data_IF_098985041380
#
_entry.id   IF_098985041380
#
_cell.length_a   1.000
_cell.length_b   1.000
_cell.length_c   1.000
_cell.angle_alpha   90.00
_cell.angle_beta   90.00
_cell.angle_gamma   90.00
#
_symmetry.space_group_name_H-M   'P 1'
#
loop_
_entity.id
_entity.type
_entity.pdbx_description
1 polymer ?
#
# COMPACT_ATOMS: atom_id res chain seq x y z
N UNK A 1 -10.98 -5.73 20.78
CA UNK A 1 -10.45 -5.43 19.26
C UNK A 1 -9.32 -6.37 19.01
N UNK A 2 -8.94 -7.26 17.75
CA UNK A 2 -7.36 -7.83 17.12
C UNK A 2 -6.86 -7.01 16.55
N UNK A 3 -5.67 -7.04 16.91
CA UNK A 3 -4.90 -5.83 16.24
C UNK A 3 -3.69 -6.53 15.78
N UNK A 4 -3.38 -6.42 13.83
CA UNK A 4 -2.14 -7.07 13.48
C UNK A 4 -1.13 -6.20 13.78
N UNK A 5 -0.15 -6.45 13.47
CA UNK A 5 1.82 -6.01 14.63
C UNK A 5 1.85 -4.46 12.93
N UNK A 6 1.88 -3.74 13.54
CA UNK A 6 2.02 -2.62 12.50
C UNK A 6 2.86 -2.94 11.26
N UNK A 7 2.08 -2.07 10.16
CA UNK A 7 3.00 -2.26 9.27
C UNK A 7 4.11 -1.01 9.15
N UNK A 8 5.45 -1.16 8.79
CA UNK A 8 5.89 0.51 8.93
C UNK A 8 6.30 0.53 7.38
N UNK A 9 6.44 2.03 6.53
CA UNK A 9 7.08 2.00 5.75
C UNK A 9 7.97 3.55 5.75
N UNK A 10 9.08 2.85 4.69
CA UNK A 10 9.71 4.26 3.99
C UNK A 10 9.42 4.81 2.85
N UNK A 11 9.48 6.30 3.45
CA UNK A 11 9.07 6.98 1.76
C UNK A 11 10.45 7.83 1.55
N UNK A 12 10.52 8.27 -0.22
CA UNK A 12 11.59 8.85 -1.24
C UNK A 12 10.73 9.61 -1.45
N UNK A 13 11.30 11.03 -1.58
CA UNK A 13 10.73 11.86 -2.38
C UNK A 13 11.59 12.74 -3.30
N UNK A 14 11.17 12.73 -4.52
CA UNK A 14 12.13 13.52 -5.52
C UNK A 14 11.78 15.15 -5.70
N UNK A 15 12.53 16.03 -6.40
CA UNK A 15 12.55 17.51 -6.83
C UNK A 15 10.69 17.65 -7.74
N UNK A 16 10.46 16.52 -8.29
CA UNK A 16 9.43 16.27 -8.93
C UNK A 16 8.10 15.87 -8.22
N UNK A 17 8.09 15.56 -6.60
CA UNK A 17 7.03 15.15 -6.16
C UNK A 17 6.59 13.67 -6.59
N UNK A 18 7.74 13.29 -7.12
CA UNK A 18 7.36 11.43 -7.12
C UNK A 18 7.72 10.84 -5.85
N UNK A 19 6.91 9.59 -5.61
CA UNK A 19 7.02 9.13 -4.27
C UNK A 19 7.03 7.63 -4.25
N UNK A 20 8.21 6.87 -3.74
CA UNK A 20 8.47 5.96 -3.93
C UNK A 20 8.25 5.25 -2.16
N UNK A 21 7.53 4.24 -1.99
CA UNK A 21 7.78 4.46 -0.42
C UNK A 21 7.73 2.51 -0.71
N UNK A 22 8.15 1.91 0.44
CA UNK A 22 8.73 0.53 0.24
C UNK A 22 8.15 -0.52 2.16
N UNK A 23 7.56 -1.09 2.18
CA UNK A 23 7.74 -1.67 3.15
C UNK A 23 9.13 -2.22 3.68
N UNK A 24 9.01 -1.93 5.29
CA UNK A 24 9.93 -2.13 6.02
C UNK A 24 9.82 -3.77 6.31
N UNK A 25 10.57 -4.81 6.31
CA UNK A 25 10.69 -6.05 6.55
C UNK A 25 10.91 -6.20 7.88
N UNK A 26 10.03 -7.14 8.76
CA UNK A 26 9.75 -6.92 10.02
C UNK A 26 11.32 -8.20 10.50
N UNK A 27 11.76 -7.57 11.74
CA UNK A 27 13.06 -7.70 11.83
C UNK A 27 12.78 -9.13 12.89
N UNK A 28 13.51 -10.49 12.28
CA UNK A 28 13.54 -12.12 12.80
C UNK A 28 11.73 -12.73 12.41
N UNK A 29 10.93 -11.68 10.84
CA UNK A 29 10.04 -12.94 10.71
C UNK A 29 10.45 -13.34 9.44
N UNK A 30 10.61 -14.89 9.98
CA UNK A 30 10.63 -15.86 8.37
C UNK A 30 9.38 -15.16 7.69
N UNK A 31 9.69 -14.48 6.76
CA UNK A 31 9.11 -14.14 5.79
C UNK A 31 8.10 -15.21 4.83
N UNK A 32 7.40 -16.46 5.70
CA UNK A 32 6.70 -17.10 4.96
C UNK A 32 6.29 -16.54 3.93
N UNK A 33 6.20 -16.50 2.58
CA UNK A 33 4.95 -16.20 1.59
C UNK A 33 4.08 -16.73 1.42
N UNK A 34 2.58 -16.30 2.22
CA UNK A 34 1.63 -17.12 2.41
C UNK A 34 1.55 -17.50 0.95
N UNK A 35 1.25 -19.23 0.27
CA UNK A 35 1.43 -19.61 -0.55
C UNK A 35 -0.57 -19.30 -1.15
N UNK A 36 -0.45 -18.44 -2.13
CA UNK A 36 -1.29 -18.13 -2.61
C UNK A 36 -2.07 -16.62 -2.24
N UNK A 37 -0.97 -15.86 -1.90
CA UNK A 37 -0.50 -14.26 -1.95
C UNK A 37 0.34 -13.71 -3.14
N UNK A 38 -0.01 -12.11 -3.43
CA UNK A 38 1.09 -11.46 -4.01
C UNK A 38 2.03 -10.50 -3.09
N UNK A 39 2.92 -10.41 -2.97
CA UNK A 39 3.96 -9.19 -2.53
C UNK A 39 4.29 -8.03 -3.21
N UNK A 40 3.46 -7.00 -2.49
CA UNK A 40 4.06 -5.42 -2.99
C UNK A 40 5.67 -5.15 -2.53
N UNK A 41 6.40 -5.17 -3.41
CA UNK A 41 8.18 -4.51 -3.49
C UNK A 41 8.27 -3.03 -2.78
N UNK A 42 7.38 -2.92 -3.84
CA UNK A 42 7.38 -1.00 -3.38
C UNK A 42 5.78 -0.26 -4.64
N UNK A 43 5.81 0.82 -4.12
CA UNK A 43 4.83 1.55 -4.90
C UNK A 43 5.14 3.34 -5.13
N UNK A 44 5.15 3.70 -6.45
CA UNK A 44 5.44 4.81 -6.47
C UNK A 44 4.08 5.61 -7.00
N UNK A 45 4.06 7.26 -6.68
CA UNK A 45 2.94 7.55 -6.89
C UNK A 45 3.62 9.07 -7.69
N UNK A 46 3.01 9.11 -8.34
CA UNK A 46 3.12 10.15 -9.49
C UNK A 46 1.63 11.50 -9.39
N UNK A 47 1.59 12.34 -8.24
CA UNK A 47 0.57 13.24 -7.96
C UNK A 47 -0.18 14.01 -9.42
N UNK A 48 1.14 14.30 -9.85
CA UNK A 48 1.15 15.38 -11.21
C UNK A 48 0.58 14.70 -11.78
N UNK A 49 0.94 13.55 -12.80
CA UNK A 49 0.09 12.66 -13.68
C UNK A 49 -0.91 11.87 -13.19
N UNK A 50 -1.10 12.10 -11.81
CA UNK A 50 -2.28 11.26 -11.02
C UNK A 50 -2.40 10.16 -11.32
N UNK A 51 -1.04 9.49 -11.29
CA UNK A 51 -0.87 7.43 -11.70
C UNK A 51 -0.16 7.01 -10.54
N UNK A 52 -0.28 5.52 -10.27
CA UNK A 52 0.48 4.50 -9.08
C UNK A 52 0.97 3.84 -9.91
N UNK A 53 2.08 3.52 -9.68
CA UNK A 53 3.05 2.32 -9.86
C UNK A 53 3.26 1.72 -8.58
N UNK A 54 2.96 0.08 -9.16
CA UNK A 54 3.32 -1.11 -8.22
C UNK A 54 4.12 -2.25 -9.03
N UNK A 55 4.96 -2.20 -8.12
CA UNK A 55 5.90 -3.70 -8.57
C UNK A 55 5.47 -4.73 -7.79
N UNK A 56 4.89 -5.54 -8.21
CA UNK A 56 3.87 -7.03 -7.90
C UNK A 56 4.78 -7.83 -7.94
N UNK A 57 4.79 -8.99 -7.21
CA UNK A 57 5.22 -9.93 -6.97
C UNK A 57 4.62 -11.18 -6.79
N UNK A 58 4.82 -12.62 -7.74
CA UNK A 58 4.10 -13.87 -7.22
C UNK A 58 4.78 -14.35 -8.18
N UNK A 59 4.96 -15.80 -6.98
CA UNK A 59 6.09 -17.10 -6.85
C UNK A 59 6.99 -16.80 -7.98
N UNK A 60 8.02 -15.43 -7.81
CA UNK A 60 8.84 -14.84 -8.40
C UNK A 60 8.84 -14.32 -9.79
N UNK A 61 7.79 -14.04 -10.42
CA UNK A 61 6.93 -13.18 -11.23
C UNK A 61 6.95 -11.88 -10.86
N UNK A 62 7.64 -10.41 -11.27
CA UNK A 62 7.27 -9.47 -11.24
C UNK A 62 6.21 -8.69 -12.09
N UNK A 63 5.60 -7.77 -12.38
CA UNK A 63 4.89 -7.01 -12.52
C UNK A 63 4.67 -5.52 -12.03
N UNK A 64 4.72 -5.13 -13.50
CA UNK A 64 4.85 -3.18 -13.60
C UNK A 64 3.52 -3.07 -13.46
N UNK A 65 2.22 -2.91 -12.44
CA UNK A 65 1.07 -2.95 -12.21
C UNK A 65 0.51 -1.33 -12.16
N UNK A 66 -0.43 -0.34 -13.00
CA UNK A 66 -0.25 0.96 -13.35
C UNK A 66 -1.75 0.88 -12.94
N UNK A 67 -2.41 1.62 -12.30
CA UNK A 67 -3.61 2.61 -11.58
C UNK A 67 -3.81 3.90 -11.96
N UNK A 68 -4.67 4.63 -11.86
CA UNK A 68 -4.80 5.80 -11.84
C UNK A 68 -5.00 6.35 -9.99
N UNK A 69 -4.39 7.34 -9.62
CA UNK A 69 -4.15 7.80 -8.38
C UNK A 69 -6.14 8.83 -8.56
N UNK A 70 -6.08 8.19 -7.57
CA UNK A 70 -7.86 8.34 -7.37
C UNK A 70 -8.02 9.05 -5.58
N UNK A 71 -8.43 10.22 -5.72
CA UNK A 71 -9.31 10.13 -4.01
C UNK A 71 -10.33 10.43 -4.06
N UNK A 72 -10.49 9.27 -3.15
CA UNK A 72 -12.17 9.03 -2.61
C UNK A 72 -12.83 9.92 -2.43
N UNK A 73 -13.78 10.33 -2.58
CA UNK A 73 -14.77 11.01 -2.66
C UNK A 73 -16.01 11.66 -1.47
N UNK A 74 -15.47 9.56 -0.94
CA UNK A 74 -16.25 9.64 0.71
C UNK A 74 -15.66 9.73 1.89
N UNK A 75 -14.20 10.57 1.94
CA UNK A 75 -13.37 11.07 2.78
C UNK A 75 -14.12 12.43 3.15
N UNK A 76 -14.49 11.64 4.41
CA UNK A 76 -14.60 12.98 5.47
C UNK A 76 -13.20 13.60 6.71
N UNK A 77 -13.15 14.46 6.50
CA UNK A 77 -11.87 16.00 7.26
C UNK A 77 -12.51 15.77 8.54
N UNK A 78 -11.90 15.89 9.44
CA UNK A 78 -11.78 16.29 10.78
C UNK A 78 -11.26 17.71 11.28
N UNK A 79 -11.23 18.35 12.20
CA UNK A 79 -10.58 18.94 13.02
C UNK A 79 -9.84 18.55 14.19
N UNK A 80 -9.75 17.20 13.87
CA UNK A 80 -9.16 16.52 14.93
C UNK A 80 -7.25 16.48 14.18
N UNK A 81 -6.81 16.74 15.58
CA UNK A 81 -5.03 16.69 15.41
C UNK A 81 -4.55 15.91 16.15
N UNK A 82 -3.19 15.38 16.17
CA UNK A 82 -2.20 14.49 16.61
C UNK A 82 -0.80 14.97 15.89
N UNK A 83 0.72 14.67 17.22
CA UNK A 83 1.37 14.63 16.47
C UNK A 83 2.50 13.31 16.44
N UNK A 84 2.85 13.06 15.38
CA UNK A 84 3.25 11.95 14.77
C UNK A 84 4.78 12.31 14.79
N UNK A 85 5.99 11.80 15.09
CA UNK A 85 6.79 12.07 14.81
C UNK A 85 7.22 13.62 14.88
N UNK A 86 6.97 14.28 15.81
CA UNK A 86 7.25 15.77 15.54
C UNK A 86 6.08 16.41 15.21
N UNK A 87 5.16 15.90 13.78
CA UNK A 87 4.85 16.38 12.87
C UNK A 87 3.49 16.64 13.31
N UNK A 88 2.96 17.75 12.87
CA UNK A 88 0.98 17.52 13.15
C UNK A 88 0.69 17.06 12.05
N UNK A 89 -0.98 16.17 12.31
CA UNK A 89 -1.42 15.63 11.70
C UNK A 89 -2.76 15.85 11.70
N UNK A 90 -3.32 16.08 10.84
CA UNK A 90 -5.07 15.93 10.52
C UNK A 90 -5.65 14.74 10.33
N UNK A 91 -6.81 14.31 11.11
CA UNK A 91 -7.70 13.58 10.33
C UNK A 91 -8.36 13.18 9.61
N UNK A 92 -8.74 12.14 8.82
CA UNK A 92 -9.72 12.01 7.97
C UNK A 92 -10.43 10.83 8.05
N UNK A 93 -11.18 10.74 7.78
CA UNK A 93 -12.55 9.04 8.10
C UNK A 93 -12.69 9.18 6.67
N UNK A 94 -12.86 7.44 6.47
CA UNK A 94 -13.74 7.08 5.24
C UNK A 94 -14.59 5.60 5.10
N UNK A 95 -15.65 5.52 5.01
CA UNK A 95 -16.69 3.98 4.94
C UNK A 95 -16.85 3.71 3.82
N UNK A 96 -15.74 1.92 3.63
CA UNK A 96 -16.16 1.02 2.66
C UNK A 96 -16.93 0.26 3.13
N UNK A 97 -17.92 -0.45 2.27
CA UNK A 97 -18.61 -1.86 2.92
C UNK A 97 -17.96 -2.79 3.51
N UNK A 98 -16.29 -3.46 3.60
CA UNK A 98 -16.23 -4.03 4.20
C UNK A 98 -14.90 -3.48 5.34
N UNK A 99 -14.80 -2.08 5.35
CA UNK A 99 -13.58 -1.40 6.38
C UNK A 99 -14.04 -0.12 6.19
N UNK A 100 -13.57 0.55 7.50
CA UNK A 100 -13.27 1.60 8.35
C UNK A 100 -11.92 2.07 8.18
N UNK A 101 -12.02 3.29 7.30
CA UNK A 101 -10.33 3.86 7.36
C UNK A 101 -9.95 4.98 7.93
N UNK A 102 -9.05 5.34 9.03
CA UNK A 102 -8.99 6.49 9.63
C UNK A 102 -7.26 6.92 9.57
N UNK A 103 -7.03 8.38 8.59
CA UNK A 103 -6.17 8.44 8.19
C UNK A 103 -5.26 9.46 8.59
N UNK A 104 -4.10 10.04 9.34
CA UNK A 104 -3.89 11.39 9.87
C UNK A 104 -2.67 11.45 8.82
N UNK A 105 -2.84 12.93 8.36
CA UNK A 105 -2.04 13.65 7.32
C UNK A 105 -1.43 14.33 7.50
N UNK A 106 -0.18 15.14 7.32
CA UNK A 106 0.60 16.04 7.40
C UNK A 106 0.23 17.34 6.25
N UNK A 107 -0.13 18.38 6.91
CA UNK A 107 -0.61 19.89 5.19
C UNK A 107 0.73 20.91 5.76
N UNK A 108 1.84 19.84 6.91
CA UNK A 108 3.06 21.21 6.48
C UNK A 108 3.68 20.80 5.66
N UNK A 109 3.48 19.07 5.13
CA UNK A 109 4.55 18.48 3.70
C UNK A 109 3.20 18.35 3.04
N UNK A 110 4.17 19.25 1.84
CA UNK A 110 3.17 19.60 0.96
C UNK A 110 2.54 17.94 -0.11
N UNK A 111 3.59 17.36 -0.06
CA UNK A 111 3.66 15.98 -0.32
C UNK A 111 2.57 15.15 -0.83
N UNK A 112 2.02 14.57 -1.99
CA UNK A 112 0.52 14.44 -1.64
C UNK A 112 0.38 12.69 -1.65
N UNK A 113 1.48 11.90 -0.99
CA UNK A 113 1.89 11.24 -1.33
C UNK A 113 1.62 10.45 0.24
N UNK A 114 1.88 8.86 0.37
CA UNK A 114 1.77 8.21 1.44
C UNK A 114 2.26 6.47 1.84
N UNK A 115 2.07 6.08 2.83
CA UNK A 115 2.51 4.48 2.49
C UNK A 115 1.69 4.05 1.57
N UNK A 116 1.98 2.60 0.89
CA UNK A 116 1.68 2.00 0.02
C UNK A 116 0.68 2.81 -0.73
N UNK A 117 -0.96 2.45 -1.36
CA UNK A 117 -1.69 3.21 -1.85
C UNK A 117 -2.58 4.26 -1.66
N UNK A 118 -2.33 4.47 -0.19
CA UNK A 118 -2.66 5.79 0.47
C UNK A 118 -2.10 7.40 0.04
N UNK A 119 -1.87 7.73 -1.13
CA UNK A 119 -2.13 8.94 -1.68
C UNK A 119 -3.24 10.18 -2.56
N UNK A 120 -2.95 11.12 -2.23
CA UNK A 120 -3.68 12.33 -2.78
C UNK A 120 -4.74 13.22 -1.75
N UNK A 121 -4.79 12.56 -0.84
CA UNK A 121 -4.81 13.58 0.50
C UNK A 121 -4.08 15.13 0.48
N UNK A 122 -4.48 16.45 1.10
CA UNK A 122 -3.78 17.46 0.81
C UNK A 122 -2.83 17.57 1.83
N UNK A 123 -1.60 16.99 2.16
CA UNK A 123 -0.53 16.54 2.37
C UNK A 123 -0.27 14.96 2.59
N UNK A 124 0.83 14.81 3.30
CA UNK A 124 1.97 13.60 3.48
C UNK A 124 0.81 12.84 4.46
N UNK A 125 0.44 11.76 4.26
CA UNK A 125 -0.21 10.25 5.09
C UNK A 125 0.96 9.81 5.63
N UNK A 126 0.94 9.95 6.72
CA UNK A 126 2.03 9.43 8.48
C UNK A 126 1.70 8.24 8.79
N UNK A 127 0.19 8.36 8.88
CA UNK A 127 -0.49 6.67 9.34
C UNK A 127 -2.07 6.55 9.05
N UNK A 128 -2.13 5.09 8.96
CA UNK A 128 -3.44 4.45 8.45
C UNK A 128 -4.07 3.65 9.67
N UNK A 129 -5.31 3.25 9.92
CA UNK A 129 -5.97 2.31 10.84
C UNK A 129 -6.76 2.08 9.71
N UNK A 130 -6.89 0.91 9.57
CA UNK A 130 -7.54 0.38 8.44
C UNK A 130 -8.54 -1.10 9.62
N UNK A 131 -10.11 -0.84 10.09
CA UNK A 131 -10.72 -1.27 10.82
C UNK A 131 -11.95 -2.11 9.98
N UNK A 132 -11.59 -3.51 9.85
CA UNK A 132 -12.96 -4.18 9.42
C UNK A 132 -14.29 -4.41 10.01
N UNK A 133 -15.33 -3.93 9.26
CA UNK A 133 -16.68 -4.12 9.76
C UNK A 133 -17.05 -5.29 10.37
N UNK A 134 -16.52 -6.32 10.02
CA UNK A 134 -17.12 -7.94 10.66
C UNK A 134 -15.96 -8.03 11.78
N UNK A 135 -17.06 -8.58 12.75
CA UNK A 135 -16.49 -8.63 13.89
C UNK A 135 -15.16 -9.63 14.13
N UNK A 136 -14.81 -10.85 13.13
CA UNK A 136 -13.81 -11.34 13.13
C UNK A 136 -12.38 -11.20 12.63
N UNK A 137 -12.38 -9.79 11.91
CA UNK A 137 -11.68 -9.28 11.51
C UNK A 137 -10.44 -8.62 12.39
N UNK A 138 -9.06 -8.37 12.16
CA UNK A 138 -8.15 -7.63 13.25
C UNK A 138 -7.95 -6.24 12.54
N UNK A 139 -7.77 -5.48 12.76
CA UNK A 139 -7.14 -4.03 12.82
C UNK A 139 -6.36 -4.30 12.10
N UNK A 140 -5.46 -3.49 11.16
CA UNK A 140 -4.07 -3.38 10.45
C UNK A 140 -4.05 -1.82 10.46
N UNK A 141 -2.58 -1.55 11.20
CA UNK A 141 -2.12 -0.35 11.44
C UNK A 141 -1.45 -0.52 10.30
N UNK A 142 -0.80 0.61 9.42
CA UNK A 142 -0.14 1.34 8.57
C UNK A 142 0.65 2.58 9.15
N UNK A 143 2.15 2.67 9.28
CA UNK A 143 3.10 3.68 9.47
C UNK A 143 3.79 4.30 8.34
N UNK A 144 4.36 5.64 8.42
CA UNK A 144 5.15 6.29 7.96
C UNK A 144 6.51 6.22 8.99
N UNK A 145 7.80 5.81 8.70
CA UNK A 145 8.63 5.44 9.66
C UNK A 145 9.68 6.71 9.49
N UNK A 146 10.08 6.82 8.07
CA UNK A 146 10.90 7.07 7.64
C UNK A 146 10.58 7.82 6.29
N UNK A 147 11.42 9.49 6.18
CA UNK A 147 10.71 10.35 4.79
C UNK A 147 12.44 10.87 4.37
N UNK A 148 12.71 10.22 3.03
CA UNK A 148 13.92 10.76 2.65
C UNK A 148 13.74 11.88 1.18
N UNK A 149 14.75 12.72 1.23
CA UNK A 149 14.37 13.25 -0.01
C UNK A 149 15.44 13.05 -1.54
N UNK A 150 15.43 12.20 -2.00
CA UNK A 150 16.30 11.38 -2.95
C UNK A 150 16.44 12.63 -4.62
N UNK A 151 17.73 13.57 -4.40
CA UNK A 151 17.70 14.39 -5.31
C UNK A 151 18.66 14.28 -6.46
N UNK A 152 18.55 12.88 -6.66
CA UNK A 152 19.34 13.04 -7.87
C UNK A 152 18.18 11.62 -8.80
N UNK A 153 17.54 11.81 -9.63
CA UNK A 153 16.51 11.32 -10.89
C UNK A 153 16.66 10.13 -11.09
N UNK A 154 18.55 9.71 -11.72
CA UNK A 154 18.36 8.20 -11.65
C UNK A 154 18.40 7.41 -11.11
N UNK A 155 18.80 7.47 -9.73
CA UNK A 155 18.53 6.88 -8.33
C UNK A 155 16.74 6.21 -8.49
N UNK A 156 15.75 7.81 -8.55
CA UNK A 156 14.53 7.58 -8.28
C UNK A 156 14.04 6.45 -9.89
N UNK A 157 14.51 6.75 -10.72
CA UNK A 157 14.26 6.15 -11.97
C UNK A 157 14.63 4.74 -12.09
N UNK A 158 15.45 4.50 -11.74
CA UNK A 158 16.15 2.61 -11.05
C UNK A 158 15.32 2.25 -10.87
N UNK A 159 14.19 3.04 -9.32
CA UNK A 159 13.10 1.67 -9.76
C UNK A 159 11.97 1.93 -10.37
N UNK A 160 11.82 2.39 -11.52
CA UNK A 160 10.68 2.47 -12.84
C UNK A 160 11.27 1.34 -13.63
N UNK A 161 12.50 1.21 -13.78
CA UNK A 161 13.13 0.70 -14.66
C UNK A 161 13.38 -1.42 -14.32
N UNK A 162 13.07 -0.90 -13.36
CA UNK A 162 13.70 -2.52 -12.44
C UNK A 162 12.78 -3.34 -12.33
N UNK A 163 11.29 -2.89 -12.29
CA UNK A 163 9.77 -3.63 -12.09
C UNK A 163 9.83 -4.66 -12.90
N UNK A 164 9.41 -4.26 -14.23
CA UNK A 164 9.28 -5.19 -15.32
C UNK A 164 9.24 -4.45 -16.78
N UNK A 165 9.43 -5.36 -17.32
CA UNK A 165 9.27 -4.78 -18.78
C UNK A 165 8.01 -4.05 -19.43
N UNK A 166 7.29 -5.27 -19.24
CA UNK A 166 5.74 -4.88 -19.31
C UNK A 166 4.97 -4.18 -18.34
N UNK A 167 4.65 -3.40 -18.50
CA UNK A 167 3.45 -2.15 -17.81
C UNK A 167 1.65 -2.82 -18.05
N UNK A 168 0.88 -3.23 -17.14
CA UNK A 168 0.01 -3.93 -17.15
C UNK A 168 -1.37 -2.70 -16.38
N UNK A 169 -2.51 -2.91 -16.71
CA UNK A 169 -3.05 -2.12 -15.59
C UNK A 169 -3.59 -2.90 -14.56
N UNK A 170 -4.26 -2.79 -13.78
CA UNK A 170 -4.61 -3.32 -12.27
C UNK A 170 -5.81 -4.19 -12.52
N UNK A 171 -6.70 -4.04 -13.59
CA UNK A 171 -7.89 -4.81 -13.68
C UNK A 171 -6.91 -6.18 -14.31
N UNK A 172 -5.87 -5.95 -15.26
CA UNK A 172 -5.23 -6.77 -15.89
C UNK A 172 -4.65 -7.76 -15.12
N UNK A 173 -3.87 -7.00 -14.18
CA UNK A 173 -3.06 -7.59 -12.83
C UNK A 173 -4.08 -8.59 -11.94
N UNK A 174 -5.60 -8.38 -11.56
CA UNK A 174 -6.68 -8.68 -10.70
C UNK A 174 -7.39 -9.97 -11.32
N UNK A 175 -7.04 -9.83 -13.09
CA UNK A 175 -7.05 -11.14 -13.49
C UNK A 175 -6.47 -12.29 -13.50
N UNK A 176 -5.14 -11.72 -13.19
CA UNK A 176 -3.71 -12.62 -13.50
C UNK A 176 -3.53 -13.74 -11.84
N UNK A 177 -3.88 -12.39 -10.89
CA UNK A 177 -4.36 -12.37 -9.76
C UNK A 177 -5.31 -13.74 -9.09
N UNK A 178 -6.86 -13.53 -10.06
CA UNK A 178 -7.74 -14.31 -10.22
C UNK A 178 -7.29 -15.77 -10.46
N UNK A 179 -6.68 -16.00 -11.81
CA UNK A 179 -6.26 -17.12 -11.64
C UNK A 179 -5.38 -17.97 -11.11
N UNK A 180 -4.08 -17.08 -10.77
CA UNK A 180 -3.21 -17.63 -9.88
C UNK A 180 -3.86 -18.79 -8.67
N UNK A 181 -5.01 -17.71 -7.56
CA UNK A 181 -5.55 -18.25 -6.71
C UNK A 181 -6.28 -19.69 -7.09
N UNK A 182 -7.14 -19.59 -8.07
CA UNK A 182 -7.81 -21.46 -8.73
C UNK A 182 -6.89 -21.86 -8.69
N UNK A 183 -5.61 -22.22 -9.41
CA UNK A 183 -4.68 -23.19 -9.80
C UNK A 183 -3.90 -23.35 -7.94
N UNK A 184 -3.45 -22.02 -7.05
CA UNK A 184 -3.53 -22.76 -6.01
C UNK A 184 -4.66 -23.30 -4.99
N UNK A 185 -5.61 -23.29 -4.94
CA UNK A 185 -7.00 -23.86 -4.94
C UNK A 185 -7.43 -25.15 -5.29
N UNK A 186 -6.96 -25.43 -6.33
CA UNK A 186 -7.00 -26.50 -7.33
C UNK A 186 -5.57 -27.94 -6.41
N UNK A 187 -4.35 -27.17 -6.50
CA UNK A 187 -2.87 -27.74 -5.91
C UNK A 187 -3.01 -28.40 -4.12
N UNK A 188 -3.85 -27.14 -3.81
CA UNK A 188 -3.75 -27.37 -2.28
C UNK A 188 -4.88 -27.19 -1.48
N UNK A 189 -6.10 -27.24 -2.09
CA UNK A 189 -7.61 -27.23 -1.44
C UNK A 189 -8.17 -29.01 -1.48
N UNK A 190 -7.42 -29.83 -2.32
CA UNK A 190 -7.77 -31.26 -2.07
C UNK A 190 -7.27 -31.87 -1.48
N UNK A 191 -7.43 -31.41 -0.02
CA UNK A 191 -7.48 -33.60 0.75
C UNK A 191 -7.96 -32.85 2.31
N UNK A 192 -9.45 -33.90 2.43
CA UNK A 192 -10.64 -33.53 3.31
C UNK A 192 -11.24 -33.64 3.04
N UNK A 193 -12.49 -34.47 3.14
CA UNK A 193 -12.57 -35.83 3.94
C UNK A 193 -13.65 -36.61 3.28
N UNK A 194 -12.91 -37.96 2.58
CA UNK A 194 -13.67 -38.81 2.19
C UNK A 194 -14.62 -39.65 3.58
N UNK A 195 -16.07 -39.23 2.96
CA UNK A 195 -16.87 -39.44 3.77
C UNK A 195 -16.86 -41.36 3.60
N UNK A 196 -16.43 -41.62 4.18
CA UNK A 196 -17.03 -43.74 4.57
C UNK A 196 -17.78 -42.94 5.86
#
# INVERSE_FOLDING_TARGET
>A
EQYESPKTYDLFVNENNLCLSKERPKLNSNNMEMIGSYTINYTIINPVEKIIYEDINIENRNYKVKSPLKLDENWVFSRDTKTINGIVATKATMEKSKNTYEVWFAKSIKTKCGPNNFGGLPGLVLEITIKPKNETGSTSIVKMTNIETINNDKEFNSYFNNISDKTISRGEFDKIYEDYQKKVQEMYGGNGVDKD
#
